data_IF_568454622037
#
_entry.id   IF_568454622037
#
_cell.length_a   1.000
_cell.length_b   1.000
_cell.length_c   1.000
_cell.angle_alpha   90.00
_cell.angle_beta   90.00
_cell.angle_gamma   90.00
#
_symmetry.space_group_name_H-M   'P 1'
#
loop_
_entity.id
_entity.type
_entity.pdbx_description
1 polymer ?
#
# COMPACT_ATOMS: atom_id res chain seq x y z
N UNK A 1 -14.07 -3.69 17.31
CA UNK A 1 -14.48 -2.68 18.57
C UNK A 1 -13.69 -1.55 18.53
N UNK A 2 -14.84 -0.62 18.35
CA UNK A 2 -14.14 0.79 18.18
C UNK A 2 -14.00 1.04 20.03
N UNK A 3 -12.94 1.48 20.39
CA UNK A 3 -12.47 2.13 21.19
C UNK A 3 -12.07 3.87 21.55
N UNK A 4 -12.97 4.54 21.68
CA UNK A 4 -12.02 6.09 21.34
C UNK A 4 -12.37 6.78 22.83
N UNK A 5 -11.05 7.35 23.59
CA UNK A 5 -10.71 8.07 24.77
C UNK A 5 -11.47 9.75 24.05
N UNK A 6 -12.12 9.64 22.96
CA UNK A 6 -11.90 11.60 22.33
C UNK A 6 -13.64 11.12 22.69
N UNK A 7 -14.21 12.66 22.84
CA UNK A 7 -15.71 13.84 22.90
C UNK A 7 -15.54 13.10 21.31
N UNK A 8 -17.49 13.22 21.04
CA UNK A 8 -17.84 12.91 19.92
C UNK A 8 -18.14 14.49 18.99
N UNK A 9 -17.80 15.60 20.02
CA UNK A 9 -17.60 16.84 19.33
C UNK A 9 -15.81 17.09 18.38
N UNK A 10 -15.12 16.37 19.04
CA UNK A 10 -13.57 16.45 18.62
C UNK A 10 -13.66 15.70 17.31
N UNK A 11 -14.13 14.08 17.23
CA UNK A 11 -14.82 13.22 16.16
C UNK A 11 -14.93 14.48 14.99
N UNK A 12 -16.78 15.13 15.32
CA UNK A 12 -16.69 16.00 14.39
C UNK A 12 -16.13 17.16 14.08
N UNK A 13 -15.40 17.42 14.31
CA UNK A 13 -14.66 18.30 14.18
C UNK A 13 -13.46 17.84 13.18
N UNK A 14 -13.15 16.92 13.41
CA UNK A 14 -11.77 16.38 12.76
C UNK A 14 -12.89 16.25 11.36
N UNK A 15 -13.43 15.18 11.35
CA UNK A 15 -14.61 14.98 10.00
C UNK A 15 -14.89 16.35 9.47
N UNK A 16 -14.95 17.16 9.72
CA UNK A 16 -15.68 18.23 9.13
C UNK A 16 -14.13 19.70 8.79
N UNK A 17 -13.35 19.40 9.49
CA UNK A 17 -12.27 20.33 9.09
C UNK A 17 -10.83 19.76 9.63
N UNK A 18 -10.75 18.81 9.99
CA UNK A 18 -9.61 18.04 10.26
C UNK A 18 -8.95 17.64 8.85
N UNK A 19 -7.60 17.18 8.84
CA UNK A 19 -7.35 15.76 7.72
C UNK A 19 -6.43 14.62 8.98
N UNK A 20 -6.55 13.51 7.92
CA UNK A 20 -5.92 12.46 8.94
C UNK A 20 -5.62 11.67 7.82
N UNK A 21 -4.10 11.16 8.61
CA UNK A 21 -3.22 10.46 7.67
C UNK A 21 -3.03 8.49 8.63
N UNK A 22 -2.64 7.53 8.45
CA UNK A 22 -3.09 6.17 8.14
C UNK A 22 -1.71 5.60 8.30
N UNK A 23 -1.74 4.49 8.93
CA UNK A 23 -0.53 3.52 8.86
C UNK A 23 -1.55 2.01 8.97
N UNK A 24 -0.67 0.96 8.16
CA UNK A 24 -1.85 -0.24 7.74
C UNK A 24 -0.75 -1.16 8.19
N UNK A 25 -0.58 -1.72 9.51
CA UNK A 25 0.48 -2.92 9.86
C UNK A 25 -0.53 -4.11 9.43
N UNK A 26 0.49 -5.28 9.49
CA UNK A 26 0.20 -7.03 9.78
C UNK A 26 1.47 -7.21 10.61
N UNK A 27 0.66 -8.44 11.33
CA UNK A 27 1.70 -9.05 12.46
C UNK A 27 1.86 -10.28 11.64
N UNK A 28 2.75 -10.93 12.22
CA UNK A 28 3.65 -12.38 11.93
C UNK A 28 3.86 -13.04 13.09
N UNK A 29 2.89 -13.76 13.09
CA UNK A 29 3.23 -14.61 14.77
C UNK A 29 3.12 -13.67 15.82
N UNK A 30 2.66 -12.86 16.20
CA UNK A 30 2.51 -11.31 17.20
C UNK A 30 3.36 -10.39 17.39
N UNK A 31 3.88 -10.26 16.11
CA UNK A 31 5.16 -9.13 15.91
C UNK A 31 4.73 -8.26 14.57
N UNK A 32 4.58 -6.73 14.95
CA UNK A 32 4.49 -6.35 14.31
C UNK A 32 5.80 -6.29 13.08
N UNK A 33 5.23 -6.40 12.06
CA UNK A 33 6.09 -5.98 10.54
C UNK A 33 6.85 -5.02 10.20
N UNK A 34 7.89 -4.10 10.11
CA UNK A 34 8.02 -2.91 9.39
C UNK A 34 7.74 -2.16 10.42
N UNK A 35 7.74 -2.24 11.95
CA UNK A 35 7.08 -1.31 13.05
C UNK A 35 7.74 0.45 12.52
N UNK A 36 9.47 0.40 12.44
CA UNK A 36 9.82 1.51 12.57
C UNK A 36 9.99 1.96 11.10
N UNK A 37 10.14 1.68 10.15
CA UNK A 37 9.55 2.22 8.26
C UNK A 37 8.36 2.48 8.44
N UNK A 38 7.12 2.04 9.39
CA UNK A 38 5.98 2.15 8.89
C UNK A 38 5.57 3.78 9.70
N UNK A 39 6.70 3.75 11.09
CA UNK A 39 6.33 5.31 11.45
C UNK A 39 7.31 6.45 10.24
N UNK A 40 8.26 5.58 10.61
CA UNK A 40 9.23 6.88 9.67
C UNK A 40 7.86 7.64 8.36
N UNK A 41 7.21 6.69 7.90
CA UNK A 41 6.21 6.92 6.57
C UNK A 41 5.12 7.61 7.32
N UNK A 42 4.89 7.61 8.48
CA UNK A 42 3.98 8.45 9.21
C UNK A 42 4.59 9.45 9.60
N UNK A 43 5.48 9.56 9.82
CA UNK A 43 6.30 11.14 10.31
C UNK A 43 6.74 11.77 9.08
N UNK A 44 6.74 11.17 7.90
CA UNK A 44 6.50 12.10 6.57
C UNK A 44 5.29 12.40 6.30
N UNK A 45 4.26 11.77 6.37
CA UNK A 45 2.52 12.34 6.02
C UNK A 45 2.64 13.53 6.82
N UNK A 46 2.97 13.49 8.28
CA UNK A 46 3.12 14.27 9.22
C UNK A 46 3.11 15.67 9.01
N UNK A 47 5.15 15.65 8.46
CA UNK A 47 5.35 16.46 7.82
C UNK A 47 5.08 17.29 6.93
N UNK A 48 4.09 16.52 5.69
CA UNK A 48 3.47 17.60 4.69
C UNK A 48 2.46 18.63 5.09
N UNK A 49 2.18 17.97 6.37
CA UNK A 49 1.12 18.81 7.19
C UNK A 49 1.21 19.83 8.28
N UNK A 50 2.72 20.06 8.41
CA UNK A 50 3.29 20.40 9.66
C UNK A 50 2.27 20.33 10.83
N UNK A 51 2.52 19.09 10.97
CA UNK A 51 2.37 18.36 12.29
C UNK A 51 3.20 17.37 12.69
N UNK A 52 3.29 17.81 14.47
CA UNK A 52 4.04 17.19 14.92
C UNK A 52 4.00 15.45 15.27
N UNK A 53 4.85 14.56 15.04
CA UNK A 53 4.63 12.99 15.08
C UNK A 53 4.24 12.60 16.24
N UNK A 54 3.80 12.02 16.81
CA UNK A 54 4.00 11.39 18.31
C UNK A 54 5.45 11.09 18.39
N UNK A 55 5.96 10.62 20.01
CA UNK A 55 6.82 9.93 19.66
C UNK A 55 7.13 8.46 19.19
N UNK A 56 8.21 7.83 18.89
CA UNK A 56 8.12 7.07 18.16
C UNK A 56 7.58 5.53 19.54
N UNK A 57 8.16 5.73 20.70
CA UNK A 57 7.87 4.84 22.08
C UNK A 57 6.40 5.00 22.02
N UNK A 58 5.74 5.91 22.20
CA UNK A 58 4.17 6.11 22.60
C UNK A 58 3.33 5.49 20.81
N UNK A 59 3.77 5.47 19.71
CA UNK A 59 3.23 4.58 18.43
C UNK A 59 3.71 3.39 19.25
N UNK A 60 4.96 2.88 19.14
CA UNK A 60 5.01 1.66 19.44
C UNK A 60 4.19 0.73 20.69
N UNK A 61 3.95 1.70 21.48
CA UNK A 61 3.07 1.57 22.80
C UNK A 61 1.74 1.42 22.24
N UNK A 62 1.19 2.12 21.65
CA UNK A 62 -0.18 2.12 20.68
C UNK A 62 0.03 0.63 19.66
N UNK A 63 0.49 0.54 19.30
CA UNK A 63 0.85 -0.74 18.53
C UNK A 63 0.80 -2.13 19.07
N UNK A 64 1.44 -1.89 19.95
CA UNK A 64 0.84 -3.56 20.83
C UNK A 64 0.06 -3.49 22.01
N UNK A 65 0.17 -2.37 22.48
CA UNK A 65 -1.54 -2.73 22.91
C UNK A 65 -3.08 -3.23 22.16
N UNK A 66 -2.46 -2.97 20.62
CA UNK A 66 -3.76 -2.85 19.96
C UNK A 66 -3.46 -3.76 18.89
N UNK A 67 -2.56 -4.97 19.30
CA UNK A 67 -2.12 -5.94 18.35
C UNK A 67 -3.39 -6.96 18.28
N UNK A 68 -3.17 -7.15 16.39
CA UNK A 68 -3.79 -7.89 15.81
C UNK A 68 -3.44 -8.36 14.45
N UNK A 69 -4.14 -9.91 13.74
CA UNK A 69 -3.55 -9.88 12.46
C UNK A 69 -3.23 -8.35 11.89
N UNK A 70 -4.13 -7.84 11.48
CA UNK A 70 -4.19 -6.38 10.43
C UNK A 70 -4.69 -5.45 11.70
N UNK A 71 -4.14 -4.29 11.41
CA UNK A 71 -4.49 -2.96 12.04
C UNK A 71 -4.30 -1.86 11.33
N UNK A 72 -5.25 -0.77 11.52
CA UNK A 72 -5.19 0.61 10.58
C UNK A 72 -4.79 1.20 11.36
N UNK A 73 -3.76 2.40 12.27
CA UNK A 73 -4.08 3.37 12.77
C UNK A 73 -3.80 4.46 12.11
N UNK A 74 -5.35 5.09 12.52
CA UNK A 74 -5.73 6.44 11.84
C UNK A 74 -5.34 7.58 12.98
N UNK A 75 -4.45 8.94 12.50
CA UNK A 75 -4.04 10.19 13.10
C UNK A 75 -4.75 11.14 12.45
N UNK A 76 -5.68 11.86 13.01
CA UNK A 76 -6.70 12.64 12.43
C UNK A 76 -6.34 13.95 13.36
N UNK A 77 -5.76 15.25 12.78
CA UNK A 77 -5.80 16.21 13.33
C UNK A 77 -6.51 17.84 13.02
N UNK A 78 -7.05 17.86 14.01
CA UNK A 78 -8.22 19.10 14.48
C UNK A 78 -7.57 20.82 14.93
N UNK A 79 -7.83 20.52 16.21
CA UNK A 79 -6.87 21.49 17.46
C UNK A 79 -5.96 20.81 18.07
N UNK A 80 -6.33 19.30 18.13
CA UNK A 80 -4.93 18.31 18.41
C UNK A 80 -4.86 16.96 17.55
N UNK A 81 -3.64 16.33 17.74
CA UNK A 81 -3.41 14.96 17.03
C UNK A 81 -4.70 14.10 17.95
N UNK A 82 -5.41 13.09 17.23
CA UNK A 82 -6.37 12.55 17.89
C UNK A 82 -6.02 10.76 17.07
N UNK A 83 -6.04 9.82 17.79
CA UNK A 83 -5.59 8.63 17.67
C UNK A 83 -6.61 7.63 17.21
N UNK A 84 -6.93 6.92 16.23
CA UNK A 84 -8.14 5.94 16.30
C UNK A 84 -7.19 4.41 16.02
N UNK A 85 -7.80 3.28 16.61
CA UNK A 85 -6.78 1.99 15.97
C UNK A 85 -8.03 1.18 16.28
N UNK A 86 -8.03 0.49 14.60
CA UNK A 86 -8.81 -0.19 13.85
C UNK A 86 -8.50 -1.70 13.69
N UNK A 87 -8.64 -2.71 14.62
CA UNK A 87 -8.49 -4.21 14.23
C UNK A 87 -9.53 -4.98 13.35
N UNK A 88 -8.66 -4.78 11.88
CA UNK A 88 -9.43 -5.39 11.09
C UNK A 88 -8.64 -6.96 10.74
N UNK A 89 -9.88 -8.11 10.85
CA UNK A 89 -9.63 -9.38 10.63
C UNK A 89 -9.41 -9.61 8.87
N UNK A 90 -7.80 -10.55 8.81
CA UNK A 90 -7.33 -10.85 7.37
C UNK A 90 -8.57 -11.78 7.33
N UNK A 91 -9.60 -11.77 6.15
CA UNK A 91 -10.13 -13.00 5.67
C UNK A 91 -8.85 -13.86 4.90
N UNK A 92 -8.93 -14.87 5.43
CA UNK A 92 -8.30 -16.14 4.64
C UNK A 92 -8.70 -15.88 3.20
N UNK A 93 -8.45 -15.03 2.06
CA UNK A 93 -7.99 -15.14 0.81
C UNK A 93 -7.19 -16.48 0.32
N UNK A 94 -8.21 -17.50 0.07
CA UNK A 94 -7.80 -18.55 -0.79
C UNK A 94 -7.89 -18.11 -2.38
N UNK A 95 -7.49 -17.30 -2.49
CA UNK A 95 -7.06 -16.69 -4.28
C UNK A 95 -6.16 -16.88 -4.22
N UNK A 96 -5.47 -17.64 -5.16
CA UNK A 96 -3.98 -17.93 -5.53
C UNK A 96 -3.64 -16.71 -6.37
N UNK A 97 -4.62 -16.00 -7.32
CA UNK A 97 -4.29 -15.41 -8.13
C UNK A 97 -5.72 -14.29 -8.25
N UNK A 98 -5.07 -12.82 -8.95
CA UNK A 98 -6.55 -11.98 -8.85
C UNK A 98 -6.69 -10.93 -10.19
N UNK A 99 -7.70 -10.56 -10.85
CA UNK A 99 -7.98 -9.86 -11.65
C UNK A 99 -7.90 -8.37 -11.07
N UNK A 100 -7.37 -7.69 -12.49
CA UNK A 100 -7.18 -6.00 -12.43
C UNK A 100 -7.98 -5.13 -13.76
N UNK A 101 -8.10 -4.19 -13.21
CA UNK A 101 -7.97 -3.32 -14.23
C UNK A 101 -7.13 -2.26 -14.61
N UNK A 102 -7.09 -1.33 -15.57
CA UNK A 102 -6.58 0.18 -15.99
C UNK A 102 -7.85 0.93 -15.54
N UNK A 103 -7.83 2.01 -14.55
CA UNK A 103 -8.69 3.04 -14.68
C UNK A 103 -8.82 4.11 -15.62
N UNK A 104 -9.66 5.03 -15.64
CA UNK A 104 -9.52 6.26 -16.58
C UNK A 104 -9.10 7.65 -15.63
N UNK A 105 -9.73 6.98 -14.07
CA UNK A 105 -9.08 7.86 -12.76
C UNK A 105 -7.75 8.44 -12.75
N UNK A 106 -7.07 9.60 -12.99
CA UNK A 106 -5.41 9.66 -12.95
C UNK A 106 -5.15 9.66 -11.30
N UNK A 107 -3.55 9.51 -11.12
CA UNK A 107 -3.33 9.96 -9.88
C UNK A 107 -3.25 11.03 -9.63
N UNK A 108 -3.47 11.94 -8.74
CA UNK A 108 -3.21 13.24 -8.43
C UNK A 108 -1.64 13.45 -8.88
N UNK A 109 -1.95 14.83 -9.42
CA UNK A 109 -0.50 15.26 -9.54
C UNK A 109 0.46 15.47 -8.75
N UNK A 110 1.57 15.30 -8.52
CA UNK A 110 2.65 15.14 -7.60
C UNK A 110 3.06 16.87 -6.72
N UNK A 111 2.49 17.42 -7.48
CA UNK A 111 2.64 19.02 -7.38
C UNK A 111 1.70 19.23 -6.53
N UNK A 112 0.59 18.83 -7.07
CA UNK A 112 -1.00 19.33 -6.13
C UNK A 112 -0.80 18.36 -4.85
N UNK A 113 -0.46 16.96 -4.50
CA UNK A 113 -0.76 16.35 -3.71
C UNK A 113 0.63 15.40 -3.19
N UNK A 114 1.26 15.50 -2.51
CA UNK A 114 2.40 14.86 -2.20
C UNK A 114 2.02 13.16 -2.31
N UNK A 115 2.88 12.25 -3.31
CA UNK A 115 2.72 10.87 -3.66
C UNK A 115 2.89 9.96 -1.90
N UNK A 116 3.61 10.80 -1.17
CA UNK A 116 3.95 9.57 0.22
C UNK A 116 3.47 10.72 1.37
N UNK A 117 2.19 11.40 0.64
CA UNK A 117 1.06 11.43 2.13
C UNK A 117 0.53 10.64 2.21
N UNK A 118 0.20 9.75 2.49
CA UNK A 118 -0.60 8.84 2.88
C UNK A 118 -1.97 9.13 3.78
N UNK A 119 -2.82 9.83 3.44
CA UNK A 119 -3.86 10.25 3.75
C UNK A 119 -5.31 9.44 3.78
N UNK A 120 -6.27 9.80 4.65
CA UNK A 120 -7.74 9.45 4.23
C UNK A 120 -8.11 10.47 2.88
N UNK A 121 -9.59 10.31 2.84
CA UNK A 121 -10.12 11.53 1.77
C UNK A 121 -10.22 11.66 0.86
N UNK A 122 -8.98 10.77 -0.05
CA UNK A 122 -8.04 10.90 -1.40
C UNK A 122 -9.41 10.56 -2.32
N UNK A 123 -9.88 11.68 -2.84
CA UNK A 123 -10.60 11.68 -4.06
C UNK A 123 -10.40 11.12 -4.78
N UNK A 124 -9.01 11.06 -5.92
CA UNK A 124 -8.67 10.22 -6.41
C UNK A 124 -8.33 8.64 -6.41
N UNK A 125 -8.22 8.67 -5.43
CA UNK A 125 -8.00 6.92 -4.97
C UNK A 125 -9.67 6.50 -4.80
N UNK A 126 -10.80 6.72 -4.10
CA UNK A 126 -11.78 6.77 -3.86
C UNK A 126 -12.42 6.46 -5.52
N UNK A 127 -12.59 7.57 -6.41
CA UNK A 127 -12.52 7.77 -7.81
C UNK A 127 -12.30 6.43 -8.33
N UNK A 128 -11.33 6.35 -8.28
CA UNK A 128 -10.58 5.27 -8.96
C UNK A 128 -11.33 3.89 -8.69
N UNK A 129 -11.36 3.17 -7.03
CA UNK A 129 -12.19 2.32 -6.37
C UNK A 129 -13.15 2.12 -7.16
N UNK A 130 -14.57 3.44 -6.84
CA UNK A 130 -15.70 2.96 -7.60
C UNK A 130 -15.47 2.31 -9.29
N UNK A 131 -14.56 2.42 -10.15
CA UNK A 131 -14.46 1.99 -11.26
C UNK A 131 -14.09 0.28 -11.51
N UNK A 132 -13.88 -0.31 -10.09
CA UNK A 132 -13.30 -1.21 -9.39
C UNK A 132 -14.30 -2.35 -10.22
N UNK A 133 -15.34 -2.09 -10.04
CA UNK A 133 -16.10 -3.42 -10.38
C UNK A 133 -15.96 -4.34 -9.40
N UNK A 134 -15.75 -5.90 -9.98
CA UNK A 134 -15.29 -7.51 -10.00
C UNK A 134 -14.35 -7.10 -9.68
N UNK A 135 -13.27 -6.38 -10.07
CA UNK A 135 -11.85 -6.80 -9.96
C UNK A 135 -11.50 -6.53 -8.70
N UNK A 136 -9.73 -7.30 -8.06
CA UNK A 136 -9.52 -6.93 -7.06
C UNK A 136 -8.98 -5.72 -6.75
N UNK A 137 -8.32 -5.03 -7.94
CA UNK A 137 -7.85 -3.74 -7.68
C UNK A 137 -8.07 -3.21 -9.39
N UNK A 138 -7.68 -1.86 -9.25
CA UNK A 138 -7.47 -0.77 -10.33
C UNK A 138 -6.29 -0.25 -10.60
N UNK A 139 -5.63 -0.60 -11.28
CA UNK A 139 -4.16 0.10 -11.49
C UNK A 139 -4.34 1.93 -11.82
N UNK A 140 -3.97 3.15 -11.80
CA UNK A 140 -3.63 4.26 -11.85
C UNK A 140 -3.05 4.88 -12.63
N UNK A 141 -3.44 5.87 -13.47
CA UNK A 141 -2.26 6.14 -14.52
C UNK A 141 -1.75 7.35 -13.83
N UNK A 142 -0.71 7.90 -14.35
CA UNK A 142 -0.52 9.32 -13.47
C UNK A 142 -0.79 10.41 -14.81
N UNK A 143 0.12 11.45 -14.41
CA UNK A 143 -0.73 12.69 -15.26
C UNK A 143 -0.07 12.84 -16.33
N UNK A 144 1.34 12.02 -16.61
CA UNK A 144 1.71 11.81 -18.38
C UNK A 144 1.75 10.68 -18.78
N UNK A 145 0.67 9.88 -18.43
CA UNK A 145 -0.16 8.69 -18.78
C UNK A 145 0.58 7.65 -18.33
N UNK A 146 2.06 7.47 -17.42
CA UNK A 146 2.34 6.22 -16.62
C UNK A 146 2.10 5.71 -16.32
N UNK A 147 2.51 4.19 -15.96
CA UNK A 147 1.70 3.44 -14.47
C UNK A 147 2.53 4.41 -13.72
N UNK A 148 1.08 3.99 -12.29
CA UNK A 148 1.69 4.80 -11.08
C UNK A 148 1.23 2.93 -10.02
N UNK A 149 0.57 2.97 -9.81
CA UNK A 149 -0.16 1.87 -8.92
C UNK A 149 -1.61 1.17 -8.59
N UNK A 150 -1.92 0.47 -7.74
CA UNK A 150 -3.48 0.07 -7.56
C UNK A 150 -3.72 1.39 -6.38
N UNK A 151 -5.07 1.25 -6.42
CA UNK A 151 -5.46 1.92 -5.08
C UNK A 151 -5.35 1.78 -3.85
N UNK A 152 -4.60 0.56 -3.65
CA UNK A 152 -4.26 0.37 -2.24
C UNK A 152 -2.86 -1.05 -2.04
N UNK A 153 -2.70 -0.78 -3.75
CA UNK A 153 -1.54 -1.50 -3.81
C UNK A 153 -0.31 -0.76 -5.17
N UNK A 154 1.13 -1.43 -4.72
CA UNK A 154 1.79 -1.19 -5.94
C UNK A 154 2.61 -1.96 -6.59
N UNK A 155 2.26 -1.87 -8.19
CA UNK A 155 2.73 -2.81 -8.91
C UNK A 155 4.20 -3.55 -9.42
N UNK A 156 4.15 -4.33 -9.62
CA UNK A 156 5.55 -5.16 -10.47
C UNK A 156 5.00 -6.04 -11.45
N UNK A 157 5.97 -6.06 -12.41
CA UNK A 157 5.96 -6.67 -13.72
C UNK A 157 7.14 -7.81 -13.84
N UNK A 158 7.18 -8.47 -14.63
CA UNK A 158 8.17 -9.70 -14.89
C UNK A 158 8.41 -9.70 -16.23
N UNK A 159 9.63 -9.40 -17.15
CA UNK A 159 9.59 -9.18 -18.07
C UNK A 159 11.01 -9.98 -18.88
N UNK A 160 11.18 -11.09 -19.13
CA UNK A 160 12.56 -11.61 -19.13
C UNK A 160 13.60 -11.88 -18.22
N UNK A 161 13.14 -12.21 -17.15
CA UNK A 161 13.53 -12.78 -16.08
C UNK A 161 13.98 -11.39 -15.20
N UNK A 162 13.88 -10.08 -15.46
CA UNK A 162 13.68 -9.19 -14.49
C UNK A 162 12.61 -8.76 -14.01
N UNK A 163 12.63 -7.95 -12.87
CA UNK A 163 11.19 -7.55 -12.53
C UNK A 163 11.75 -5.87 -12.19
N UNK A 164 10.36 -5.35 -12.29
CA UNK A 164 10.41 -3.81 -13.18
C UNK A 164 9.05 -3.28 -12.04
N UNK A 165 9.85 -2.57 -11.56
CA UNK A 165 8.19 -1.39 -11.14
C UNK A 165 8.44 0.14 -11.19
N UNK A 166 7.47 0.74 -11.25
CA UNK A 166 6.97 2.12 -11.40
C UNK A 166 7.97 2.87 -10.16
N UNK A 167 9.41 3.91 -10.20
CA UNK A 167 9.84 4.66 -10.06
C UNK A 167 8.93 5.49 -8.76
N UNK A 168 9.44 6.16 -7.97
CA UNK A 168 8.73 7.15 -7.35
C UNK A 168 8.30 7.95 -7.77
N UNK A 169 9.17 8.27 -9.24
CA UNK A 169 8.76 9.63 -9.76
C UNK A 169 7.40 9.75 -10.39
N UNK A 170 7.39 8.19 -10.64
CA UNK A 170 5.61 8.22 -11.69
C UNK A 170 4.44 8.46 -10.20
N UNK A 171 4.85 8.78 -9.31
CA UNK A 171 3.67 9.64 -8.50
C UNK A 171 2.88 7.98 -7.59
N UNK A 172 3.42 7.58 -7.42
CA UNK A 172 3.51 6.56 -6.07
C UNK A 172 3.50 6.55 -4.98
N UNK A 173 2.88 5.67 -4.09
CA UNK A 173 3.27 5.81 -2.61
C UNK A 173 4.30 4.55 -2.47
N UNK A 174 4.99 5.64 -1.74
CA UNK A 174 6.41 4.37 -1.37
C UNK A 174 5.81 3.37 0.12
N UNK A 175 5.43 1.83 -0.73
CA UNK A 175 5.04 1.10 -0.24
C UNK A 175 5.92 0.18 0.57
N UNK A 176 5.93 -0.18 1.80
CA UNK A 176 6.57 -0.55 3.00
C UNK A 176 6.78 -1.71 2.51
N UNK A 177 5.44 -2.75 1.94
CA UNK A 177 5.82 -3.71 1.43
C UNK A 177 6.77 -4.07 0.09
N UNK A 178 6.14 -2.79 -0.58
CA UNK A 178 6.90 -2.58 -2.26
C UNK A 178 8.58 -2.78 -1.58
N UNK A 179 8.74 -1.98 -0.47
CA UNK A 179 10.44 -1.94 -0.36
C UNK A 179 10.98 -2.78 -0.43
N UNK A 180 10.40 -3.48 0.55
CA UNK A 180 10.90 -5.30 1.08
C UNK A 180 10.72 -6.65 0.19
N UNK A 181 9.77 -5.99 -0.72
CA UNK A 181 9.80 -7.12 -2.08
C UNK A 181 10.97 -6.66 -3.03
N UNK A 182 11.67 -5.41 -3.06
CA UNK A 182 13.00 -5.43 -3.88
C UNK A 182 14.47 -5.51 -3.30
N UNK A 183 13.77 -5.36 -2.00
CA UNK A 183 14.91 -6.29 -1.02
C UNK A 183 14.90 -7.66 -1.05
N UNK A 184 13.92 -7.92 -1.08
CA UNK A 184 13.85 -9.98 -1.23
C UNK A 184 14.51 -10.16 -2.32
N UNK A 185 13.82 -9.19 -3.46
CA UNK A 185 14.39 -10.16 -4.71
C UNK A 185 15.81 -9.64 -5.00
N UNK A 186 16.47 -8.68 -4.96
CA UNK A 186 17.94 -8.40 -4.95
C UNK A 186 18.77 -9.31 -4.00
N UNK A 187 18.19 -9.55 -3.04
CA UNK A 187 18.77 -10.64 -1.72
C UNK A 187 18.62 -12.12 -3.03
N UNK A 188 17.76 -12.43 -3.21
CA UNK A 188 17.51 -13.65 -4.04
C UNK A 188 18.16 -13.65 -5.57
N UNK A 189 18.65 -12.69 -5.76
CA UNK A 189 19.75 -12.51 -7.10
C UNK A 189 19.31 -11.99 -8.21
N UNK A 190 18.30 -11.70 -8.02
CA UNK A 190 16.95 -11.04 -9.36
C UNK A 190 17.30 -9.58 -9.53
N UNK A 191 17.43 -9.26 -10.94
CA UNK A 191 17.55 -7.58 -11.48
C UNK A 191 16.51 -7.57 -10.99
N UNK A 192 16.31 -5.77 -10.24
CA UNK A 192 14.99 -5.16 -10.08
C UNK A 192 15.32 -4.06 -10.66
N UNK A 193 14.60 -3.21 -11.96
CA UNK A 193 14.30 -1.94 -12.38
C UNK A 193 13.33 -0.91 -11.53
N UNK A 194 13.58 -0.09 -10.92
CA UNK A 194 12.73 1.15 -10.93
C UNK A 194 12.59 2.33 -11.85
N UNK A 195 11.29 2.13 -12.48
CA UNK A 195 11.54 3.14 -13.89
C UNK A 195 10.36 3.74 -13.75
N UNK A 196 10.04 4.46 -14.73
CA UNK A 196 8.55 5.13 -15.26
C UNK A 196 8.68 3.76 -16.17
N UNK A 197 7.05 3.01 -16.46
CA UNK A 197 6.73 1.87 -16.95
C UNK A 197 5.39 2.65 -18.20
N UNK A 198 5.15 2.20 -19.03
CA UNK A 198 4.63 2.63 -20.25
C UNK A 198 3.55 1.21 -19.65
N UNK A 199 1.71 2.32 -20.41
CA UNK A 199 0.72 0.69 -20.12
C UNK A 199 0.70 -0.17 -20.98
N UNK A 200 1.35 -0.16 -21.78
CA UNK A 200 1.29 -1.24 -22.86
C UNK A 200 2.50 -2.02 -22.14
N UNK A 201 3.62 -2.16 -21.28
CA UNK A 201 4.22 -2.94 -20.72
C UNK A 201 3.28 -3.83 -19.70
N UNK A 202 2.28 -3.38 -19.20
CA UNK A 202 1.08 -4.27 -18.23
C UNK A 202 1.09 -5.67 -19.13
N UNK A 203 0.49 -5.49 -20.35
CA UNK A 203 0.48 -6.18 -21.27
C UNK A 203 1.23 -7.29 -22.61
N UNK A 204 2.74 -6.53 -22.13
CA UNK A 204 3.26 -7.45 -22.87
C UNK A 204 4.59 -8.27 -21.42
N UNK A 205 4.28 -7.64 -20.58
CA UNK A 205 4.97 -8.51 -19.50
C UNK A 205 4.75 -10.08 -19.33
N UNK A 206 5.37 -10.77 -18.64
CA UNK A 206 5.16 -12.09 -19.14
C UNK A 206 4.62 -12.70 -17.45
N UNK A 207 4.71 -11.96 -16.13
CA UNK A 207 3.62 -12.01 -15.37
C UNK A 207 3.76 -10.35 -14.61
N UNK A 208 2.52 -10.31 -14.07
CA UNK A 208 2.59 -9.08 -13.05
C UNK A 208 1.48 -9.74 -12.40
N UNK A 209 2.29 -8.85 -10.93
CA UNK A 209 1.72 -9.03 -9.54
C UNK A 209 1.71 -7.28 -8.64
N UNK A 210 0.50 -7.56 -8.03
CA UNK A 210 0.41 -6.55 -6.74
C UNK A 210 1.37 -6.26 -5.52
N UNK A 211 1.85 -5.82 -4.91
CA UNK A 211 2.21 -5.82 -3.41
C UNK A 211 1.27 -4.71 -2.14
N UNK A 212 0.97 -5.23 -1.48
CA UNK A 212 0.51 -4.12 -0.29
C UNK A 212 0.84 -5.50 1.06
N UNK A 213 0.54 -4.26 2.22
CA UNK A 213 0.94 -4.94 3.44
C UNK A 213 -0.09 -6.22 4.10
N UNK A 214 -1.15 -6.33 3.94
CA UNK A 214 -2.10 -7.30 4.06
C UNK A 214 -1.95 -8.72 3.25
N UNK A 215 -1.01 -8.45 2.49
CA UNK A 215 -0.88 -10.46 1.38
C UNK A 215 0.23 -10.19 1.26
N UNK A 216 1.16 -9.20 1.04
CA UNK A 216 2.88 -9.26 0.67
C UNK A 216 2.12 -9.45 -1.04
N UNK A 217 2.56 -9.99 -1.61
CA UNK A 217 3.01 -10.45 -3.11
C UNK A 217 1.64 -10.87 -3.32
N UNK A 218 0.93 -10.24 -4.67
CA UNK A 218 -1.03 -10.62 -4.92
C UNK A 218 -0.42 -11.00 -6.37
N UNK A 219 -0.41 -12.29 -6.90
CA UNK A 219 -0.31 -12.55 -8.63
C UNK A 219 -1.39 -12.19 -8.97
N UNK A 220 -1.30 -11.76 -10.62
CA UNK A 220 -2.51 -10.83 -11.16
C UNK A 220 -2.37 -11.89 -12.53
N UNK A 221 -3.67 -12.56 -12.63
CA UNK A 221 -4.43 -13.14 -13.66
C UNK A 221 -4.48 -12.74 -14.97
N UNK A 222 -5.17 -11.79 -15.05
CA UNK A 222 -5.66 -10.89 -15.75
C UNK A 222 -5.62 -9.61 -15.85
N UNK A 223 -5.75 -8.54 -16.53
CA UNK A 223 -5.73 -7.14 -17.16
C UNK A 223 -6.57 -6.99 -18.02
N UNK A 224 -8.01 -6.14 -17.36
CA UNK A 224 -8.99 -6.43 -18.41
C UNK A 224 -9.73 -6.90 -18.58
N UNK A 225 -9.71 -7.12 -20.16
CA UNK A 225 -10.14 -8.65 -21.04
C UNK A 225 -9.15 -9.47 -20.79
N UNK A 226 -7.66 -9.38 -20.59
CA UNK A 226 -6.55 -9.74 -21.53
C UNK A 226 -6.03 -10.75 -20.20
N UNK A 227 -5.45 -12.09 -20.59
CA UNK A 227 -4.82 -12.74 -19.62
C UNK A 227 -3.36 -12.65 -19.53
N UNK A 228 -2.88 -12.72 -18.46
CA UNK A 228 -1.36 -12.50 -18.15
C UNK A 228 -0.63 -13.67 -18.85
N UNK A 229 0.45 -14.42 -19.05
CA UNK A 229 0.63 -15.07 -20.05
C UNK A 229 1.13 -16.23 -18.80
N UNK A 230 1.75 -15.98 -17.43
CA UNK A 230 1.39 -16.31 -16.38
C UNK A 230 1.44 -16.26 -14.92
N UNK A 231 1.56 -16.71 -14.04
CA UNK A 231 1.32 -16.65 -12.41
C UNK A 231 2.30 -17.35 -12.11
N UNK A 232 3.22 -17.72 -12.50
CA UNK A 232 3.89 -19.48 -11.60
C UNK A 232 5.34 -18.81 -10.43
N UNK A 233 5.63 -18.09 -11.83
CA UNK A 233 6.65 -17.32 -10.88
C UNK A 233 6.58 -16.72 -9.64
N UNK A 234 5.55 -15.54 -9.97
CA UNK A 234 5.41 -14.53 -9.02
C UNK A 234 4.04 -15.36 -7.46
N UNK A 235 3.85 -16.31 -7.70
CA UNK A 235 2.89 -17.67 -6.95
C UNK A 235 3.96 -17.96 -5.94
N UNK A 236 4.90 -18.34 -6.69
CA UNK A 236 6.35 -18.75 -5.71
C UNK A 236 6.73 -18.41 -5.16
N UNK A 237 6.76 -16.77 -5.28
CA UNK A 237 7.75 -15.73 -4.81
C UNK A 237 6.84 -15.05 -3.67
N UNK A 238 5.22 -15.52 -3.82
CA UNK A 238 4.55 -14.76 -2.48
C UNK A 238 4.90 -15.67 -1.78
N UNK A 239 4.88 -17.07 -1.48
CA UNK A 239 5.18 -18.36 -0.79
C UNK A 239 6.51 -17.74 -0.04
N UNK A 240 7.47 -17.82 -0.51
CA UNK A 240 9.24 -17.69 -0.63
C UNK A 240 8.98 -16.09 0.11
N UNK A 241 8.30 -15.08 -0.25
CA UNK A 241 8.39 -13.46 -0.01
C UNK A 241 7.30 -13.77 1.92
N UNK A 242 6.42 -14.61 2.31
CA UNK A 242 6.18 -14.74 3.39
C UNK A 242 7.01 -15.02 4.41
N UNK A 243 7.81 -16.20 4.30
CA UNK A 243 8.45 -16.75 4.71
C UNK A 243 9.90 -15.69 4.81
N UNK A 244 10.07 -15.32 4.18
CA UNK A 244 11.39 -14.41 4.30
C UNK A 244 10.53 -13.25 5.35
N UNK A 245 9.40 -12.72 5.12
CA UNK A 245 9.20 -11.64 6.16
C UNK A 245 9.28 -12.26 7.81
N UNK A 246 8.65 -13.72 7.79
CA UNK A 246 8.74 -14.12 9.15
C UNK A 246 10.20 -14.70 9.82
N UNK A 247 11.08 -14.62 8.79
CA UNK A 247 12.64 -14.91 9.38
C UNK A 247 13.09 -13.28 9.48
N UNK A 248 12.81 -12.26 9.21
CA UNK A 248 12.94 -11.38 9.48
C UNK A 248 12.84 -10.49 11.28
N UNK A 249 11.87 -11.30 11.94
CA UNK A 249 11.17 -11.07 12.84
C UNK A 249 11.67 -11.94 14.24
#
# INVERSE_FOLDING_TARGET
>A
MFKSKHRMDDVITALTKGIAVYETLRTYNGKPFALKEHYERLKKSLSYLKIEPPAFEDFEKLVYENLSERMRIVYVYSKSLLEYVFQEDTEEFKVEYVKVDITTVRRADPWSIPPDLKSLGRPDIYLARLTKGDNYDVIMLGTKGQVCEGTFSNVFLIKNGKFITPSLESGILDGITRMYVIRFLKESGYEVEERFVEPAELFYADEVFLTHTSRGIVPVNQIGTLKTKSVELSSKLSKAFEEYVKCLL
#
